data_IF_226114469233
#
_entry.id   IF_226114469233
#
_cell.length_a   1.000
_cell.length_b   1.000
_cell.length_c   1.000
_cell.angle_alpha   90.00
_cell.angle_beta   90.00
_cell.angle_gamma   90.00
#
_symmetry.space_group_name_H-M   'P 1'
#
loop_
_entity.id
_entity.type
_entity.pdbx_description
1 polymer ?
#
# COMPACT_ATOMS: atom_id res chain seq x y z
N UNK A 1 -12.48 7.68 3.50
CA UNK A 1 -13.22 6.51 2.78
C UNK A 1 -12.92 5.61 2.87
N UNK A 2 -11.90 4.89 3.01
CA UNK A 2 -11.52 3.45 2.84
C UNK A 2 -11.92 3.02 4.17
N UNK A 3 -11.84 4.00 5.26
CA UNK A 3 -12.58 3.65 6.66
C UNK A 3 -13.97 3.21 6.31
N UNK A 4 -14.44 3.94 5.98
CA UNK A 4 -16.02 3.88 5.72
C UNK A 4 -15.91 2.14 4.52
N UNK A 5 -15.41 2.02 3.75
CA UNK A 5 -15.31 1.16 2.76
C UNK A 5 -15.63 -0.50 3.32
N UNK A 6 -14.70 -0.11 4.43
CA UNK A 6 -14.41 -1.44 5.29
C UNK A 6 -15.39 -2.07 6.17
N UNK A 7 -16.06 -0.67 6.73
CA UNK A 7 -17.06 -0.43 7.45
C UNK A 7 -18.23 -1.03 6.90
N UNK A 8 -18.40 -0.68 5.86
CA UNK A 8 -19.47 -1.34 4.97
C UNK A 8 -18.86 -2.81 4.29
N UNK A 9 -17.90 -2.45 3.58
CA UNK A 9 -17.91 -4.49 2.96
C UNK A 9 -17.80 -5.11 3.97
N UNK A 10 -17.21 -5.13 5.48
CA UNK A 10 -17.07 -6.67 5.91
C UNK A 10 -18.49 -7.17 6.70
N UNK A 11 -19.74 -6.45 6.40
CA UNK A 11 -21.36 -6.93 6.79
C UNK A 11 -21.61 -7.83 5.40
N UNK A 12 -20.53 -7.71 4.16
CA UNK A 12 -20.95 -8.51 3.27
C UNK A 12 -19.83 -9.78 2.91
N UNK A 13 -19.02 -9.99 4.10
CA UNK A 13 -17.66 -11.05 3.79
C UNK A 13 -16.76 -10.65 2.87
N UNK A 14 -16.36 -8.92 2.73
CA UNK A 14 -15.64 -8.44 2.03
C UNK A 14 -14.11 -8.34 2.53
N UNK A 15 -12.89 -8.95 1.69
CA UNK A 15 -11.57 -8.38 2.16
C UNK A 15 -11.49 -7.44 2.94
N UNK A 16 -10.37 -7.13 3.79
CA UNK A 16 -10.30 -6.08 3.99
C UNK A 16 -9.53 -5.18 3.07
N UNK A 17 -10.13 -3.91 2.54
CA UNK A 17 -9.33 -2.94 1.23
C UNK A 17 -8.30 -1.60 1.92
N UNK A 18 -7.71 -1.56 1.32
CA UNK A 18 -6.77 -0.52 1.46
C UNK A 18 -7.27 0.80 0.21
N UNK A 19 -6.08 1.59 -0.31
CA UNK A 19 -6.33 2.30 -1.25
C UNK A 19 -6.12 1.84 -2.75
N UNK A 20 -5.31 1.08 -2.74
CA UNK A 20 -5.50 -0.10 -3.90
C UNK A 20 -4.59 0.67 -4.90
N UNK A 21 -3.33 1.28 -4.69
CA UNK A 21 -2.33 1.68 -5.18
C UNK A 21 -1.80 1.49 -6.43
N UNK A 22 -1.51 0.28 -6.63
CA UNK A 22 -1.20 -0.95 -7.78
C UNK A 22 -2.19 -0.89 -8.82
N UNK A 23 -3.02 -1.26 -8.42
CA UNK A 23 -4.30 -1.40 -9.70
C UNK A 23 -4.56 -0.07 -10.18
N UNK A 24 -4.67 1.47 -9.32
CA UNK A 24 -4.73 2.26 -9.84
C UNK A 24 -3.65 2.93 -11.04
N UNK A 25 -2.17 2.17 -10.50
CA UNK A 25 -1.11 2.77 -11.41
C UNK A 25 -1.01 1.84 -13.07
N UNK A 26 -2.30 0.61 -13.11
CA UNK A 26 -1.92 -0.02 -13.77
C UNK A 26 -3.00 0.58 -14.53
N UNK A 27 -4.02 1.62 -14.02
CA UNK A 27 -5.26 2.32 -14.85
C UNK A 27 -4.62 3.69 -15.18
N UNK A 28 -3.57 4.02 -14.89
CA UNK A 28 -3.06 5.05 -15.37
C UNK A 28 -2.39 5.04 -16.56
N UNK A 29 -1.74 3.56 -16.41
CA UNK A 29 -0.34 3.29 -17.53
C UNK A 29 -1.81 2.73 -18.70
N UNK A 30 -2.77 2.43 -18.60
CA UNK A 30 -3.99 2.32 -19.95
C UNK A 30 -4.19 3.07 -20.17
N UNK A 31 -3.93 4.75 -19.82
CA UNK A 31 -5.03 6.04 -20.26
C UNK A 31 -5.91 6.28 -19.24
N UNK A 32 -5.82 5.52 -18.50
CA UNK A 32 -7.20 6.08 -17.15
C UNK A 32 -6.49 7.18 -16.41
N UNK A 33 -7.27 8.18 -16.66
CA UNK A 33 -6.71 9.93 -16.12
C UNK A 33 -8.05 10.29 -14.94
N UNK A 34 -8.88 9.57 -14.94
CA UNK A 34 -10.29 10.07 -13.90
C UNK A 34 -10.56 8.90 -12.95
N UNK A 35 -11.33 9.16 -11.70
CA UNK A 35 -11.99 7.86 -10.85
C UNK A 35 -13.50 7.66 -11.76
N UNK A 36 -13.69 7.94 -12.52
CA UNK A 36 -14.99 7.32 -13.49
C UNK A 36 -14.62 5.95 -13.84
N UNK A 37 -13.22 6.09 -14.35
CA UNK A 37 -12.55 4.77 -15.18
C UNK A 37 -12.60 3.50 -13.89
N UNK A 38 -12.09 4.11 -12.83
CA UNK A 38 -11.69 3.09 -11.74
C UNK A 38 -13.37 2.46 -11.41
N UNK A 39 -14.31 3.54 -11.38
CA UNK A 39 -15.87 3.53 -10.77
C UNK A 39 -16.69 2.37 -12.26
N UNK A 40 -16.74 2.76 -13.47
CA UNK A 40 -16.93 1.68 -14.13
C UNK A 40 -16.27 0.22 -14.23
N UNK A 41 -14.94 0.38 -14.23
CA UNK A 41 -14.28 -1.03 -14.02
C UNK A 41 -14.91 -1.93 -12.41
N UNK A 42 -15.37 -1.61 -11.50
CA UNK A 42 -15.55 -1.79 -10.52
C UNK A 42 -17.13 -2.04 -10.32
N UNK A 43 -18.11 -1.26 -11.15
CA UNK A 43 -18.99 -1.45 -11.80
C UNK A 43 -18.96 -2.92 -12.40
N UNK A 44 -18.38 -3.00 -13.58
CA UNK A 44 -18.60 -4.21 -14.62
C UNK A 44 -17.95 -5.30 -13.68
N UNK A 45 -17.45 -4.85 -13.05
CA UNK A 45 -16.85 -6.23 -11.93
C UNK A 45 -17.81 -6.96 -11.12
N UNK A 46 -18.54 -6.14 -10.94
CA UNK A 46 -19.70 -6.07 -9.90
C UNK A 46 -21.02 -6.73 -10.30
N UNK A 47 -21.25 -6.44 -11.74
CA UNK A 47 -22.16 -6.73 -12.87
C UNK A 47 -21.64 -8.54 -13.22
N UNK A 48 -20.66 -8.66 -13.07
CA UNK A 48 -19.92 -9.94 -13.94
C UNK A 48 -20.18 -10.94 -12.45
N UNK A 49 -20.18 -10.51 -11.64
CA UNK A 49 -20.08 -11.14 -10.27
C UNK A 49 -21.51 -11.66 -9.87
N UNK A 50 -22.34 -10.70 -10.17
CA UNK A 50 -23.70 -11.29 -9.80
C UNK A 50 -23.92 -12.03 -10.75
N UNK A 51 -23.93 -11.89 -11.83
CA UNK A 51 -24.46 -12.17 -13.16
C UNK A 51 -23.79 -13.51 -13.68
N UNK A 52 -21.92 -13.86 -12.94
CA UNK A 52 -21.68 -15.04 -13.64
C UNK A 52 -20.65 -15.80 -12.38
N UNK A 53 -20.90 -15.23 -11.02
CA UNK A 53 -19.86 -15.48 -10.04
C UNK A 53 -19.63 -16.82 -9.71
N UNK A 54 -20.80 -17.73 -9.93
CA UNK A 54 -19.87 -19.42 -10.04
C UNK A 54 -19.00 -20.05 -11.06
N UNK A 55 -19.42 -19.44 -12.17
CA UNK A 55 -18.75 -19.74 -13.85
C UNK A 55 -17.64 -18.86 -13.99
N UNK A 56 -17.55 -17.64 -13.04
CA UNK A 56 -16.24 -16.90 -13.52
C UNK A 56 -15.00 -17.35 -12.75
N UNK A 57 -15.31 -17.84 -11.59
CA UNK A 57 -14.28 -18.50 -10.42
C UNK A 57 -13.73 -19.72 -10.71
N UNK A 58 -14.67 -20.39 -11.97
CA UNK A 58 -13.73 -21.73 -12.50
C UNK A 58 -12.55 -20.97 -13.61
N UNK A 59 -12.96 -20.32 -14.51
CA UNK A 59 -12.33 -19.49 -15.30
C UNK A 59 -11.01 -19.12 -14.85
N UNK A 60 -11.16 -18.16 -13.60
CA UNK A 60 -10.06 -17.31 -13.17
C UNK A 60 -8.84 -18.66 -12.44
N UNK A 61 -9.66 -20.00 -11.70
CA UNK A 61 -9.08 -21.14 -11.19
C UNK A 61 -7.89 -21.52 -12.29
N UNK A 62 -8.07 -21.16 -13.50
CA UNK A 62 -7.46 -21.93 -14.93
C UNK A 62 -6.71 -20.90 -15.37
N UNK A 63 -6.29 -19.63 -14.80
CA UNK A 63 -5.27 -18.45 -14.79
C UNK A 63 -4.12 -19.26 -14.62
N UNK A 64 -2.96 -18.82 -15.07
CA UNK A 64 -1.75 -18.94 -15.35
C UNK A 64 -0.71 -18.29 -14.03
N UNK A 65 -0.38 -19.12 -12.77
CA UNK A 65 -0.28 -18.70 -11.50
C UNK A 65 1.18 -17.41 -12.20
N UNK A 66 1.89 -18.44 -13.25
CA UNK A 66 3.17 -17.63 -13.20
C UNK A 66 3.29 -15.94 -14.35
N UNK A 67 1.64 -15.91 -14.84
CA UNK A 67 1.42 -14.70 -15.34
C UNK A 67 1.13 -13.63 -13.71
N UNK A 68 0.33 -14.33 -13.28
CA UNK A 68 -0.02 -13.47 -11.66
C UNK A 68 0.85 -13.17 -11.61
N UNK A 69 1.98 -13.79 -11.15
CA UNK A 69 3.34 -12.97 -10.62
C UNK A 69 4.28 -12.50 -10.91
N UNK A 70 4.44 -12.20 -11.84
CA UNK A 70 5.12 -11.45 -12.94
C UNK A 70 4.29 -9.89 -13.11
N UNK A 71 3.15 -9.67 -13.17
CA UNK A 71 2.18 -8.79 -12.86
C UNK A 71 2.16 -8.45 -11.84
N UNK A 72 2.20 -9.03 -10.33
CA UNK A 72 2.50 -8.98 -9.08
C UNK A 72 3.81 -7.97 -8.75
N UNK A 73 4.94 -8.90 -9.60
CA UNK A 73 6.17 -8.42 -9.36
C UNK A 73 6.69 -6.59 -10.07
N UNK A 74 6.36 -6.77 -10.78
CA UNK A 74 6.02 -5.80 -11.65
C UNK A 74 5.33 -4.54 -10.90
N UNK A 75 4.10 -5.04 -10.13
CA UNK A 75 3.18 -3.70 -9.33
C UNK A 75 3.76 -3.25 -8.10
N UNK A 76 4.41 -4.34 -7.74
CA UNK A 76 5.46 -4.41 -6.97
C UNK A 76 6.89 -3.27 -6.82
N UNK A 77 7.56 -3.40 -7.66
CA UNK A 77 8.38 -3.10 -8.42
C UNK A 77 8.14 -1.23 -8.16
N UNK A 78 6.99 -1.16 -9.00
CA UNK A 78 6.41 0.21 -8.97
C UNK A 78 6.24 0.86 -8.06
N UNK A 79 5.56 0.34 -6.88
CA UNK A 79 5.47 0.71 -5.48
C UNK A 79 6.61 0.79 -4.37
N UNK A 80 7.57 0.10 -4.87
CA UNK A 80 9.06 0.37 -4.10
C UNK A 80 9.73 1.51 -4.68
N UNK A 81 9.80 1.81 -6.08
CA UNK A 81 10.20 3.31 -6.58
C UNK A 81 10.03 4.23 -5.31
N UNK A 82 9.03 4.87 -4.81
CA UNK A 82 8.49 5.42 -4.38
C UNK A 82 9.76 5.58 -2.92
N UNK A 83 10.21 4.67 -2.57
CA UNK A 83 11.52 4.37 -1.58
C UNK A 83 12.52 5.73 -1.87
N UNK A 84 12.74 5.65 -3.25
CA UNK A 84 13.25 7.13 -3.83
C UNK A 84 13.11 8.44 -3.73
N UNK A 85 12.39 8.98 -2.93
CA UNK A 85 11.27 10.10 -2.66
C UNK A 85 12.53 10.28 -1.33
N UNK A 86 13.09 9.36 -0.65
CA UNK A 86 13.25 9.97 0.82
C UNK A 86 14.96 10.66 0.81
N UNK A 87 14.39 12.08 1.27
CA UNK A 87 15.32 12.89 1.12
C UNK A 87 16.33 12.51 2.39
N UNK A 88 16.01 11.58 3.45
CA UNK A 88 17.47 11.71 4.84
C UNK A 88 17.58 10.37 4.91
N UNK A 89 19.35 9.77 5.68
CA UNK A 89 19.39 8.62 5.87
C UNK A 89 18.53 8.20 6.92
N UNK A 90 17.77 8.68 8.29
CA UNK A 90 17.22 8.29 8.96
C UNK A 90 15.92 7.93 8.71
N UNK A 91 14.72 8.50 7.49
CA UNK A 91 14.05 8.30 6.80
C UNK A 91 14.44 6.78 5.98
N UNK A 92 15.03 6.72 5.60
CA UNK A 92 15.56 5.69 4.53
C UNK A 92 16.15 4.51 5.59
N UNK A 93 16.55 4.48 6.77
CA UNK A 93 16.79 3.75 7.60
C UNK A 93 15.30 3.04 8.30
N UNK A 94 14.59 4.19 8.53
CA UNK A 94 13.31 3.46 9.14
C UNK A 94 12.40 2.62 8.06
N UNK A 95 12.07 3.14 7.25
CA UNK A 95 11.47 2.60 5.59
C UNK A 95 12.32 1.02 5.32
N UNK A 96 13.19 0.62 5.50
CA UNK A 96 14.17 0.06 5.19
C UNK A 96 13.86 -1.46 6.08
N UNK A 97 13.81 -0.95 7.68
CA UNK A 97 13.66 -1.28 8.79
C UNK A 97 12.08 -2.06 9.09
N UNK A 98 11.21 -1.28 8.64
CA UNK A 98 9.73 -1.61 8.45
C UNK A 98 9.27 -2.53 7.32
N UNK A 99 10.03 -3.02 6.24
CA UNK A 99 10.28 -3.71 5.23
C UNK A 99 10.60 -4.88 5.76
N UNK A 100 12.17 -5.11 5.94
CA UNK A 100 12.72 -5.80 6.54
C UNK A 100 11.73 -6.69 7.69
N UNK A 101 11.47 -6.02 8.76
CA UNK A 101 10.04 -6.64 9.42
C UNK A 101 8.93 -7.06 9.06
N UNK A 102 8.46 -6.55 8.02
CA UNK A 102 6.70 -7.09 7.48
C UNK A 102 7.15 -8.35 6.86
N UNK A 103 8.17 -8.43 6.39
CA UNK A 103 9.01 -9.45 5.41
C UNK A 103 9.52 -10.69 6.23
N UNK A 104 9.96 -10.48 6.90
CA UNK A 104 10.54 -12.01 7.83
C UNK A 104 9.75 -11.73 8.90
N UNK A 105 8.53 -11.01 9.46
CA UNK A 105 7.51 -11.22 10.85
C UNK A 105 6.19 -11.48 9.55
N UNK A 106 6.59 -11.74 8.71
CA UNK A 106 4.75 -12.17 7.57
C UNK A 106 3.74 -11.72 8.22
N UNK A 107 4.01 -10.34 8.69
CA UNK A 107 3.16 -9.52 9.07
C UNK A 107 3.41 -7.80 9.32
N UNK A 108 2.59 -7.24 8.07
CA UNK A 108 2.42 -5.87 8.16
C UNK A 108 2.88 -5.10 8.85
N UNK A 109 2.18 -5.14 10.03
CA UNK A 109 1.57 -5.02 11.29
C UNK A 109 3.11 -4.56 12.17
N UNK A 110 3.43 -5.86 12.25
CA UNK A 110 4.98 -5.93 13.04
C UNK A 110 5.94 -4.56 12.35
N UNK A 111 6.01 -4.85 11.52
CA UNK A 111 6.80 -3.80 10.22
C UNK A 111 6.01 -2.37 10.76
N UNK A 112 4.87 -2.23 10.69
CA UNK A 112 4.35 -0.66 10.75
C UNK A 112 4.92 0.04 12.70
N UNK A 113 4.57 -1.10 13.40
CA UNK A 113 5.23 -1.16 14.87
C UNK A 113 6.14 -1.16 15.14
N UNK A 114 7.24 -1.56 14.45
CA UNK A 114 8.88 -1.51 14.75
C UNK A 114 9.29 -0.12 13.78
N UNK A 115 8.84 0.24 12.55
CA UNK A 115 9.20 1.96 12.35
C UNK A 115 8.77 2.77 13.16
N UNK A 116 7.64 2.52 13.41
CA UNK A 116 7.22 3.49 14.48
C UNK A 116 8.18 4.09 16.07
N UNK A 117 8.24 2.81 16.43
CA UNK A 117 9.27 2.77 17.53
C UNK A 117 10.38 3.22 17.18
N UNK A 118 11.18 2.92 16.14
CA UNK A 118 12.42 3.06 15.60
C UNK A 118 12.58 4.37 15.25
N UNK A 119 11.47 5.23 14.41
CA UNK A 119 11.29 6.59 14.19
C UNK A 119 10.98 7.31 16.00
N UNK A 120 10.43 7.53 16.62
CA UNK A 120 10.50 7.90 17.55
C UNK A 120 11.71 7.80 18.25
N UNK A 121 12.85 6.94 18.34
CA UNK A 121 13.80 6.19 19.07
C UNK A 121 15.02 7.76 18.58
N UNK A 122 14.79 7.56 17.23
CA UNK A 122 15.26 8.66 16.46
C UNK A 122 15.40 10.14 16.65
N UNK A 123 14.18 10.60 16.69
CA UNK A 123 13.68 11.68 17.26
C UNK A 123 14.03 12.30 18.67
N UNK A 124 14.00 11.24 19.40
CA UNK A 124 14.46 11.31 21.13
C UNK A 124 15.89 11.47 21.17
N UNK A 125 16.68 10.99 20.27
CA UNK A 125 18.07 10.73 20.28
C UNK A 125 18.88 12.28 19.45
N UNK A 126 18.30 12.81 18.94
CA UNK A 126 17.77 13.96 18.04
C UNK A 126 17.94 15.09 18.97
N UNK A 127 16.52 15.23 19.57
CA UNK A 127 16.21 16.16 21.33
C UNK A 127 17.52 15.94 22.11
N UNK A 128 17.88 14.76 22.57
CA UNK A 128 18.97 14.89 23.66
C UNK A 128 20.64 15.47 23.24
N UNK A 129 20.78 15.19 21.57
CA UNK A 129 22.04 16.10 20.88
C UNK A 129 21.84 17.72 21.08
N UNK A 130 21.12 17.94 21.73
CA UNK A 130 20.59 19.34 22.03
C UNK A 130 20.17 20.03 20.65
N UNK A 131 19.75 19.71 19.80
CA UNK A 131 18.79 20.07 18.54
C UNK A 131 17.52 20.43 19.67
N UNK A 132 16.62 21.74 19.69
CA UNK A 132 15.79 22.38 19.79
C UNK A 132 14.86 21.52 19.17
N UNK A 133 13.62 21.19 20.03
CA UNK A 133 12.33 20.42 19.38
C UNK A 133 11.40 21.05 18.47
N UNK A 134 11.72 23.27 18.46
CA UNK A 134 11.68 23.68 17.55
C UNK A 134 12.34 24.14 16.29
N UNK A 135 13.52 23.27 16.19
CA UNK A 135 14.65 23.61 15.07
C UNK A 135 13.92 22.14 13.98
N UNK A 136 13.81 21.16 14.88
CA UNK A 136 13.56 19.62 14.48
C UNK A 136 11.96 19.40 13.91
N UNK A 137 11.14 20.34 14.17
CA UNK A 137 9.94 20.48 13.77
C UNK A 137 10.06 21.52 12.41
N UNK A 138 10.76 22.63 12.71
CA UNK A 138 10.78 23.47 11.61
C UNK A 138 11.56 22.76 10.30
N UNK A 139 12.53 22.38 9.94
CA UNK A 139 13.19 21.67 9.20
C UNK A 139 12.26 20.67 8.60
N UNK A 140 11.42 20.13 9.11
CA UNK A 140 10.73 19.45 8.57
C UNK A 140 9.82 19.41 7.65
N UNK A 141 9.42 21.02 7.67
CA UNK A 141 8.54 21.58 6.57
C UNK A 141 8.90 22.63 5.34
N UNK A 142 9.82 21.99 4.02
CA UNK A 142 9.30 22.44 3.39
C UNK A 142 8.42 22.44 2.58
#
# INVERSE_FOLDING_TARGET
>A
TVGLMNLVGCWFGAMPCCHGAGGLAGQYKFGGRSGGCVALLGAAKLVLGLVLGSSLVKVLSQFPVGVLGVLLLFAGIELAMCCRDMNSKDESFVMLLCTAVSLVGSSAALGFVCGMVAHLLLILRKLDKGKSFSTVWMHRNP
#
